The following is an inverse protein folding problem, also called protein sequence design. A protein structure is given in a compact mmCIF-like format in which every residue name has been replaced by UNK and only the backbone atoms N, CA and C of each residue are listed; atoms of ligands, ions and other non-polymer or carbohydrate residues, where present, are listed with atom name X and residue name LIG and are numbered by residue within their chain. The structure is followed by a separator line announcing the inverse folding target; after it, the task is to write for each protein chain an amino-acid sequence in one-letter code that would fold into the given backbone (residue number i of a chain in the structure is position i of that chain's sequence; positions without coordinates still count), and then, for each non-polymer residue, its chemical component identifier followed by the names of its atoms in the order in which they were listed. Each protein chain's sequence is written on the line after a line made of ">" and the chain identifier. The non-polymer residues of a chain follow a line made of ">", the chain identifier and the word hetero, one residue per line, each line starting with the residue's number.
data_IF_627713749442
#
_entry.id   IF_627713749442
#
_cell.length_a   1.000
_cell.length_b   1.000
_cell.length_c   1.000
_cell.angle_alpha   90.00
_cell.angle_beta   90.00
_cell.angle_gamma   90.00
#
_symmetry.space_group_name_H-M   'P 1'
#
loop_
_entity.id
_entity.type
_entity.pdbx_description
1 polymer ?
#
# COMPACT_ATOMS: atom_id res chain seq x y z
N UNK A 1 -0.02 13.38 -3.35
CA UNK A 1 1.18 12.85 -3.83
C UNK A 1 1.04 12.85 -5.40
N UNK A 2 2.75 12.43 -5.92
CA UNK A 2 3.06 12.84 -7.47
C UNK A 2 2.94 11.65 -7.74
N UNK A 3 2.08 11.82 -8.90
CA UNK A 3 2.20 11.03 -10.09
C UNK A 3 1.19 10.39 -10.42
N UNK A 4 -0.23 10.01 -9.16
CA UNK A 4 -0.87 8.86 -8.31
C UNK A 4 -2.28 9.90 -8.54
N UNK A 5 -2.32 10.55 -9.22
CA UNK A 5 -3.56 11.61 -8.68
C UNK A 5 -5.11 10.97 -9.39
N UNK A 6 -4.65 10.25 -10.65
CA UNK A 6 -6.21 9.47 -11.65
C UNK A 6 -6.09 8.34 -10.56
N UNK A 7 -5.24 7.81 -10.21
CA UNK A 7 -5.65 6.84 -9.21
C UNK A 7 -6.13 6.84 -8.15
N UNK A 8 -6.13 7.79 -7.58
CA UNK A 8 -6.54 8.11 -6.03
C UNK A 8 -8.10 8.78 -6.33
N UNK A 9 -7.93 10.03 -7.37
CA UNK A 9 -9.47 10.17 -7.64
C UNK A 9 -10.46 9.04 -8.19
N UNK A 10 -9.97 8.01 -8.64
CA UNK A 10 -10.65 6.68 -9.08
C UNK A 10 -11.13 6.68 -7.30
N UNK A 11 -10.37 6.12 -6.85
CA UNK A 11 -10.68 5.27 -5.39
C UNK A 11 -11.85 6.41 -4.66
N UNK A 12 -11.40 7.22 -4.79
CA UNK A 12 -12.52 8.51 -3.77
C UNK A 12 -13.71 8.40 -4.60
N UNK A 13 -13.85 8.22 -6.05
CA UNK A 13 -15.23 8.27 -6.79
C UNK A 13 -15.80 6.90 -6.58
N UNK A 14 -15.45 5.85 -6.51
CA UNK A 14 -15.69 4.35 -6.16
C UNK A 14 -16.42 4.36 -4.61
N UNK A 15 -15.47 5.13 -3.49
CA UNK A 15 -15.54 5.08 -2.05
C UNK A 15 -17.36 5.70 -1.93
N UNK A 16 -17.64 6.91 -2.49
CA UNK A 16 -18.51 7.96 -2.97
C UNK A 16 -19.29 7.08 -3.60
N UNK A 17 -19.36 6.12 -4.49
CA UNK A 17 -20.46 4.81 -4.63
C UNK A 17 -20.95 3.66 -3.87
N UNK A 18 -19.58 3.63 -2.83
CA UNK A 18 -19.90 2.77 -1.57
C UNK A 18 -19.50 1.37 -2.35
N UNK A 19 -18.54 1.12 -3.41
CA UNK A 19 -18.45 -0.01 -4.18
C UNK A 19 -16.97 -0.70 -3.12
N UNK A 20 -16.98 -2.12 -3.02
CA UNK A 20 -15.80 -2.66 -2.69
C UNK A 20 -15.00 -2.60 -3.69
N UNK A 21 -13.53 -2.68 -3.10
CA UNK A 21 -12.15 -2.56 -4.09
C UNK A 21 -10.99 -3.04 -3.96
N UNK A 22 -10.40 -3.23 -4.67
CA UNK A 22 -8.96 -3.93 -4.50
C UNK A 22 -8.02 -3.62 -5.49
N UNK A 23 -6.89 -3.04 -4.72
CA UNK A 23 -5.94 -2.46 -5.08
C UNK A 23 -4.98 -3.56 -5.09
N UNK A 24 -4.28 -3.37 -6.35
CA UNK A 24 -3.42 -4.54 -6.17
C UNK A 24 -1.70 -4.31 -6.83
N UNK A 25 -1.02 -4.84 -7.16
CA UNK A 25 0.04 -4.68 -8.01
C UNK A 25 1.35 -4.71 -7.15
N UNK A 26 2.48 -5.18 -7.81
CA UNK A 26 4.04 -5.27 -7.45
C UNK A 26 4.18 -4.28 -5.48
N UNK A 27 5.18 -5.02 -5.12
CA UNK A 27 5.99 -4.28 -3.95
C UNK A 27 6.67 -2.67 -4.44
N UNK A 28 6.35 -2.41 -3.74
CA UNK A 28 6.85 -1.03 -3.45
C UNK A 28 6.45 -0.16 -4.86
N UNK A 29 5.56 -0.35 -5.31
CA UNK A 29 4.79 0.67 -6.75
C UNK A 29 3.64 1.60 -5.80
N UNK A 30 3.84 1.99 -4.42
CA UNK A 30 2.81 2.97 -3.76
C UNK A 30 1.91 2.41 -3.23
N UNK A 31 1.29 1.59 -3.19
CA UNK A 31 -0.21 1.07 -2.89
C UNK A 31 -0.74 1.29 -1.54
N UNK A 32 -0.55 1.40 -0.65
CA UNK A 32 -0.59 1.85 0.63
C UNK A 32 -0.25 3.33 1.03
N UNK A 33 0.54 3.90 0.07
CA UNK A 33 0.46 5.31 -0.31
C UNK A 33 -0.12 5.95 -0.66
N UNK A 34 -0.99 5.48 -1.21
CA UNK A 34 -2.04 5.58 -2.42
C UNK A 34 -3.75 5.98 -1.51
N UNK A 35 -3.35 4.43 -0.76
CA UNK A 35 -4.48 4.43 0.44
C UNK A 35 -4.58 5.72 1.62
N UNK A 36 -3.38 5.62 2.34
CA UNK A 36 -3.45 6.88 2.77
C UNK A 36 -3.80 8.31 2.58
N UNK A 37 -2.98 8.97 1.82
CA UNK A 37 -3.49 9.96 0.70
C UNK A 37 -4.85 9.86 0.45
N UNK A 38 -5.58 9.09 0.13
CA UNK A 38 -6.80 8.66 -0.26
C UNK A 38 -8.03 9.06 1.33
N UNK A 39 -7.58 8.52 2.67
CA UNK A 39 -7.91 8.31 3.67
C UNK A 39 -7.62 10.14 4.47
N UNK A 40 -6.60 10.40 4.15
CA UNK A 40 -6.46 11.98 4.39
C UNK A 40 -7.39 12.80 3.75
N UNK A 41 -7.80 12.36 2.23
CA UNK A 41 -8.75 13.35 1.47
C UNK A 41 -10.00 13.09 1.66
N UNK A 42 -10.62 12.21 2.38
CA UNK A 42 -11.68 11.89 2.74
C UNK A 42 -12.11 11.97 4.00
N UNK A 43 -13.52 13.09 3.98
CA UNK A 43 -14.22 13.14 5.23
C UNK A 43 -14.85 12.32 6.25
N UNK A 44 -14.24 11.16 6.38
CA UNK A 44 -15.12 10.07 6.76
C UNK A 44 -14.49 9.91 7.94
N UNK A 45 -15.26 10.07 9.24
CA UNK A 45 -14.76 10.03 10.56
C UNK A 45 -15.15 8.50 10.74
N UNK A 46 -15.62 7.56 10.07
CA UNK A 46 -15.50 5.99 9.94
C UNK A 46 -15.53 4.77 9.24
N UNK A 47 -13.44 5.28 9.00
CA UNK A 47 -12.98 4.16 8.67
C UNK A 47 -12.41 3.41 9.68
N UNK A 48 -12.33 2.03 9.08
CA UNK A 48 -11.33 0.86 9.91
C UNK A 48 -10.37 0.76 9.37
N UNK A 49 -9.37 0.86 9.65
CA UNK A 49 -8.28 0.20 9.11
C UNK A 49 -6.67 -0.62 9.20
N UNK A 50 -6.79 -1.62 8.90
CA UNK A 50 -5.48 -2.83 8.96
C UNK A 50 -4.67 -2.92 8.38
N UNK A 51 -3.76 -1.73 8.71
CA UNK A 51 -2.01 -2.03 8.29
C UNK A 51 -1.65 -3.28 8.04
N UNK A 52 -1.36 -4.38 8.93
CA UNK A 52 -1.53 -5.46 8.26
C UNK A 52 -2.31 -6.43 8.52
N UNK A 53 -2.78 -7.09 7.43
CA UNK A 53 -3.91 -8.33 7.28
C UNK A 53 -3.96 -10.19 6.74
N UNK A 54 -2.36 -9.89 6.88
CA UNK A 54 -2.02 -11.71 6.31
C UNK A 54 -2.29 -12.31 6.92
N UNK A 55 -3.05 -12.63 8.50
CA UNK A 55 -3.70 -13.86 8.89
C UNK A 55 -4.82 -12.86 9.35
N UNK A 56 -6.06 -13.77 9.60
CA UNK A 56 -7.15 -13.11 10.40
C UNK A 56 -7.03 -12.87 11.74
N UNK A 57 -5.80 -13.30 13.03
CA UNK A 57 -5.82 -12.96 13.68
C UNK A 57 -5.17 -11.44 14.22
N UNK A 58 -4.55 -11.16 12.97
CA UNK A 58 -3.40 -9.60 12.90
C UNK A 58 -4.74 -8.77 12.04
N UNK A 59 -5.41 -8.86 11.06
CA UNK A 59 -6.35 -8.10 10.82
C UNK A 59 -7.67 -7.87 12.28
N UNK A 60 -7.96 -8.95 12.85
CA UNK A 60 -8.98 -9.07 14.05
C UNK A 60 -8.41 -7.78 15.09
N UNK A 61 -7.39 -7.72 15.47
CA UNK A 61 -6.71 -6.76 16.27
C UNK A 61 -6.71 -5.49 15.79
N UNK A 62 -5.94 -4.89 14.66
CA UNK A 62 -5.84 -4.12 14.09
C UNK A 62 -7.01 -2.82 13.64
N UNK A 63 -8.14 -4.10 13.47
CA UNK A 63 -9.52 -3.51 13.42
C UNK A 63 -10.00 -2.67 14.70
N UNK A 64 -10.00 -3.73 15.56
CA UNK A 64 -10.70 -3.44 17.29
C UNK A 64 -10.06 -2.59 17.65
N UNK A 65 -8.28 -2.19 17.47
CA UNK A 65 -7.84 -1.05 17.89
C UNK A 65 -8.25 0.26 16.91
N UNK A 66 -8.24 -0.19 15.91
CA UNK A 66 -8.98 1.30 14.97
C UNK A 66 -10.38 1.63 15.20
N UNK A 67 -10.92 0.43 15.72
CA UNK A 67 -12.61 1.35 16.14
C UNK A 67 -13.01 1.65 17.41
N UNK A 68 -11.73 0.82 18.37
CA UNK A 68 -11.70 1.34 20.24
C UNK A 68 -10.19 2.43 20.63
N UNK A 69 -11.03 2.70 21.20
CA UNK A 69 -9.81 3.58 22.24
C UNK A 69 -9.08 2.43 23.76
N UNK A 70 -9.81 1.54 23.95
CA UNK A 70 -9.74 0.78 24.70
C UNK A 70 -8.18 -0.44 24.08
N UNK A 71 -7.16 -0.17 24.61
CA UNK A 71 -5.74 -1.33 23.78
C UNK A 71 -5.69 -2.42 25.06
N UNK A 72 -6.18 -2.49 26.02
CA UNK A 72 -5.91 -3.63 27.36
C UNK A 72 -6.12 -5.13 26.97
N UNK A 73 -4.40 -5.43 26.74
CA UNK A 73 -4.21 -6.82 26.26
C UNK A 73 -4.53 -7.41 25.36
N UNK A 74 -4.98 -7.03 24.23
CA UNK A 74 -5.41 -6.93 23.07
C UNK A 74 -5.19 -8.42 22.04
N UNK A 75 -3.54 -8.24 21.98
CA UNK A 75 -2.51 -9.36 21.88
C UNK A 75 -2.89 -10.60 22.24
N UNK A 76 -3.36 -10.77 23.34
CA UNK A 76 -3.50 -11.86 24.48
C UNK A 76 -4.78 -12.60 23.69
N UNK A 77 -5.77 -12.43 23.63
CA UNK A 77 -7.03 -12.74 22.82
C UNK A 77 -7.18 -13.53 22.24
N UNK A 78 -7.78 -14.23 22.16
CA UNK A 78 -8.27 -15.57 20.81
C UNK A 78 -9.06 -14.64 19.76
N UNK A 79 -9.24 -15.43 18.61
CA UNK A 79 -9.98 -15.06 17.46
C UNK A 79 -11.52 -14.78 18.05
N UNK A 80 -12.02 -15.91 19.27
CA UNK A 80 -13.47 -15.96 19.67
C UNK A 80 -13.41 -14.25 20.24
N UNK A 81 -12.60 -14.10 21.40
CA UNK A 81 -12.74 -12.75 22.24
C UNK A 81 -12.61 -11.84 21.28
N UNK A 82 -11.76 -11.72 20.02
CA UNK A 82 -11.56 -10.52 19.16
C UNK A 82 -12.83 -10.41 18.57
N UNK A 83 -13.67 -10.66 17.60
CA UNK A 83 -14.76 -11.07 17.08
C UNK A 83 -15.88 -10.49 17.99
N UNK A 84 -16.13 -11.19 19.56
CA UNK A 84 -16.87 -10.24 20.17
C UNK A 84 -17.03 -8.99 20.13
N UNK A 85 -15.51 -8.50 20.49
CA UNK A 85 -15.13 -7.08 20.20
C UNK A 85 -15.38 -6.36 19.59
N UNK A 86 -14.80 -6.63 18.23
CA UNK A 86 -15.19 -6.07 16.80
C UNK A 86 -16.62 -6.16 16.67
N UNK A 87 -17.46 -7.02 16.47
CA UNK A 87 -19.02 -6.83 15.91
C UNK A 87 -20.21 -5.94 16.54
N UNK A 88 -19.83 -5.33 18.11
CA UNK A 88 -20.56 -3.92 18.14
C UNK A 88 -20.06 -2.97 17.62
N UNK A 89 -18.67 -2.82 17.31
CA UNK A 89 -17.88 -2.10 16.09
C UNK A 89 -18.57 -1.71 14.86
N UNK A 90 -18.41 -3.05 15.01
CA UNK A 90 -19.43 -3.56 12.98
C UNK A 90 -21.13 -2.92 13.37
N UNK A 91 -21.55 -3.13 14.05
CA UNK A 91 -22.73 -2.73 13.89
C UNK A 91 -22.84 -1.30 13.60
N UNK A 92 -22.37 -0.31 14.32
CA UNK A 92 -22.24 1.20 13.77
C UNK A 92 -21.85 1.53 12.62
N UNK A 93 -22.00 0.04 11.69
CA UNK A 93 -22.06 0.50 10.43
C UNK A 93 -21.06 1.51 9.49
N UNK A 94 -19.52 0.88 9.77
CA UNK A 94 -18.20 1.33 9.43
C UNK A 94 -18.60 1.92 7.44
N UNK A 95 -17.93 3.02 7.54
CA UNK A 95 -18.14 3.47 5.57
C UNK A 95 -17.27 3.01 5.16
N UNK A 96 -16.17 2.52 5.74
CA UNK A 96 -15.87 1.11 4.80
C UNK A 96 -14.56 1.02 6.50
N UNK A 97 -14.10 -0.49 5.42
CA UNK A 97 -12.79 -1.02 6.38
C UNK A 97 -11.84 -1.62 5.20
N UNK A 98 -10.68 -1.33 5.52
CA UNK A 98 -9.68 -1.26 4.94
C UNK A 98 -8.72 -2.49 5.14
N UNK A 99 -7.90 -3.59 4.59
CA UNK A 99 -7.23 -4.33 4.75
C UNK A 99 -6.20 -4.28 3.86
N UNK A 100 -4.95 -3.96 4.49
CA UNK A 100 -3.76 -3.39 4.02
C UNK A 100 -2.40 -4.83 4.15
N UNK A 101 -1.97 -5.20 3.17
CA UNK A 101 -0.86 -6.25 3.63
C UNK A 101 -1.88 -7.92 3.20
N UNK A 102 -2.72 -7.92 2.38
CA UNK A 102 -3.20 -9.46 2.39
C UNK A 102 -2.79 -9.75 1.23
N UNK A 103 -2.46 -11.20 2.29
CA UNK A 103 -1.77 -12.44 1.86
C UNK A 103 -2.77 -13.27 1.12
N UNK A 104 -2.14 -14.67 1.20
CA UNK A 104 -3.07 -15.93 0.81
C UNK A 104 -4.40 -16.22 1.89
N UNK A 105 -5.58 -15.64 1.43
CA UNK A 105 -6.44 -16.08 3.23
C UNK A 105 -6.74 -17.24 3.07
N UNK A 106 -7.32 -18.09 3.85
CA UNK A 106 -7.42 -19.25 4.38
C UNK A 106 -8.87 -19.45 4.34
N UNK A 107 -9.46 -20.38 4.49
CA UNK A 107 -11.21 -20.96 4.61
C UNK A 107 -11.62 -20.02 5.64
N UNK A 108 -11.18 -19.90 6.97
CA UNK A 108 -11.39 -19.38 8.13
C UNK A 108 -11.45 -17.81 8.00
N UNK A 109 -10.49 -17.55 7.18
CA UNK A 109 -10.41 -15.89 7.23
C UNK A 109 -11.21 -15.66 6.10
N UNK A 110 -11.38 -16.58 4.95
CA UNK A 110 -12.35 -15.98 3.65
C UNK A 110 -13.66 -15.70 4.66
N UNK A 111 -14.10 -16.88 5.64
CA UNK A 111 -15.40 -16.68 6.00
C UNK A 111 -15.94 -14.77 7.21
N UNK A 112 -14.90 -14.66 7.68
CA UNK A 112 -14.62 -12.93 8.13
C UNK A 112 -15.57 -12.18 6.81
N UNK A 113 -14.45 -12.15 5.40
CA UNK A 113 -15.37 -11.66 4.42
C UNK A 113 -16.37 -11.70 3.72
N UNK A 114 -16.83 -12.91 3.77
CA UNK A 114 -18.24 -13.39 3.67
C UNK A 114 -19.25 -12.54 4.36
N UNK A 115 -18.94 -12.45 6.04
CA UNK A 115 -19.46 -11.84 7.09
C UNK A 115 -19.75 -10.63 6.64
N UNK A 116 -18.99 -9.85 6.37
CA UNK A 116 -18.39 -8.37 6.30
C UNK A 116 -19.48 -7.91 4.97
N UNK A 117 -19.28 -8.78 3.79
CA UNK A 117 -20.28 -8.68 2.45
C UNK A 117 -21.40 -8.94 2.82
N UNK A 118 -22.18 -9.99 3.14
CA UNK A 118 -23.29 -10.10 3.43
C UNK A 118 -24.31 -8.70 4.44
N UNK A 119 -23.06 -8.30 5.45
CA UNK A 119 -23.18 -7.17 6.16
C UNK A 119 -23.77 -5.43 5.00
N UNK A 120 -23.32 -5.96 3.72
CA UNK A 120 -23.15 -4.54 3.03
C UNK A 120 -22.11 -3.51 3.62
N UNK A 121 -21.34 -4.18 4.08
CA UNK A 121 -19.82 -3.49 4.70
C UNK A 121 -19.26 -3.25 3.49
N UNK A 122 -19.09 -1.74 2.96
CA UNK A 122 -17.82 -1.99 1.83
C UNK A 122 -15.93 -1.76 2.23
N UNK A 123 -15.62 -2.75 1.14
CA UNK A 123 -13.79 -3.55 1.81
C UNK A 123 -13.73 -2.48 0.67
N UNK A 124 -12.09 -1.96 1.34
CA UNK A 124 -11.11 -1.85 0.24
C UNK A 124 -9.88 -2.86 0.70
N UNK A 125 -9.39 -3.83 -0.21
CA UNK A 125 -8.77 -4.89 0.10
C UNK A 125 -6.98 -4.07 -1.07
N UNK A 126 -5.78 -4.42 -0.38
CA UNK A 126 -4.91 -4.38 -0.97
C UNK A 126 -3.62 -5.42 -0.96
N UNK A 127 -3.45 -6.15 -2.13
CA UNK A 127 -2.96 -7.05 -2.04
C UNK A 127 -1.48 -6.69 -3.37
N UNK A 128 -0.87 -7.86 -3.63
CA UNK A 128 -0.14 -8.23 -4.29
C UNK A 128 -0.25 -8.39 -5.56
N UNK A 129 -0.89 -9.38 -5.85
CA UNK A 129 -2.15 -9.57 -6.97
C UNK A 129 -3.28 -10.56 -6.77
N UNK A 130 -4.11 -10.56 -7.86
CA UNK A 130 -5.79 -11.00 -7.67
C UNK A 130 -5.52 -12.83 -8.17
N UNK A 131 -4.52 -13.07 -8.20
CA UNK A 131 -4.54 -14.80 -8.48
C UNK A 131 -4.59 -15.47 -7.07
N UNK A 132 -5.00 -16.91 -7.34
CA UNK A 132 -4.91 -17.53 -5.95
C UNK A 132 -3.81 -17.80 -5.52
N UNK A 133 -2.27 -17.45 -5.91
CA UNK A 133 -0.93 -17.77 -5.23
C UNK A 133 -0.90 -16.44 -4.26
N UNK A 134 -1.73 -14.93 -4.69
CA UNK A 134 -1.45 -13.68 -3.99
C UNK A 134 -2.69 -14.07 -2.51
N UNK A 135 -4.05 -14.44 -3.13
CA UNK A 135 -5.12 -13.60 -2.18
C UNK A 135 -5.94 -14.99 -1.70
N UNK A 136 -5.97 -16.06 -1.82
CA UNK A 136 -6.07 -17.77 -1.90
C UNK A 136 -7.92 -17.11 -1.75
N UNK A 137 -8.73 -18.06 -0.58
CA UNK A 137 -9.79 -18.30 -1.38
C UNK A 137 -10.91 -17.06 -1.00
N UNK A 138 -10.25 -15.49 -0.69
CA UNK A 138 -10.57 -14.67 -1.59
C UNK A 138 -10.86 -13.86 -2.76
N UNK A 139 -10.45 -14.85 -3.66
CA UNK A 139 -10.55 -14.38 -5.26
C UNK A 139 -11.94 -15.62 -5.18
N UNK A 140 -12.94 -15.58 -4.89
CA UNK A 140 -13.97 -16.53 -4.90
C UNK A 140 -15.31 -15.17 -4.82
N UNK A 141 -14.86 -14.36 -3.93
CA UNK A 141 -15.70 -12.58 -3.88
C UNK A 141 -15.28 -11.80 -4.45
N UNK A 142 -14.06 -11.85 -5.06
CA UNK A 142 -13.73 -10.32 -6.08
C UNK A 142 -14.51 -10.24 -7.67
N UNK A 143 -15.36 -11.08 -8.16
CA UNK A 143 -16.30 -10.31 -8.69
C UNK A 143 -17.37 -9.37 -8.71
N UNK A 144 -17.53 -9.34 -7.06
CA UNK A 144 -18.64 -8.11 -6.96
C UNK A 144 -17.32 -6.99 -6.58
N UNK A 145 -15.87 -7.01 -7.19
CA UNK A 145 -14.79 -5.65 -6.84
C UNK A 145 -14.37 -4.99 -7.81
N UNK A 146 -14.56 -3.39 -7.84
CA UNK A 146 -13.87 -3.23 -8.88
C UNK A 146 -12.09 -3.44 -8.72
N UNK A 147 -11.60 -3.34 -9.49
CA UNK A 147 -10.13 -4.12 -9.58
C UNK A 147 -9.39 -2.63 -10.05
N UNK A 148 -8.64 -2.20 -9.00
CA UNK A 148 -7.53 -1.41 -9.75
C UNK A 148 -6.32 -1.74 -9.80
N UNK A 149 -5.38 -2.00 -10.53
CA UNK A 149 -3.97 -2.20 -11.02
C UNK A 149 -3.19 -1.19 -10.61
N UNK A 150 -2.20 -1.13 -9.50
CA UNK A 150 -1.14 -0.16 -9.78
C UNK A 150 0.27 -0.84 -9.82
N UNK A 151 0.59 -0.21 -11.47
CA UNK A 151 1.92 -0.26 -11.83
C UNK A 151 3.09 0.54 -11.52
N UNK A 152 4.07 -0.05 -12.05
CA UNK A 152 5.45 0.72 -11.92
C UNK A 152 4.87 2.45 -12.91
N UNK A 153 5.88 3.28 -12.59
CA UNK A 153 5.79 4.54 -13.30
C UNK A 153 6.44 4.26 -14.62
N UNK A 154 5.78 4.72 -15.48
CA UNK A 154 6.28 5.26 -17.11
C UNK A 154 7.93 5.67 -16.70
N UNK A 155 8.77 6.22 -17.71
CA UNK A 155 9.52 6.77 -17.86
C UNK A 155 9.11 8.84 -17.44
N UNK A 156 8.23 9.15 -17.82
CA UNK A 156 7.79 10.40 -17.77
C UNK A 156 7.36 10.65 -16.28
N UNK A 157 6.84 9.60 -15.47
CA UNK A 157 6.56 10.05 -14.41
C UNK A 157 7.79 9.93 -13.21
N UNK A 158 8.48 8.83 -13.14
CA UNK A 158 9.61 8.35 -12.67
C UNK A 158 10.40 9.26 -12.90
N UNK A 159 10.91 10.19 -14.32
CA UNK A 159 11.51 11.17 -14.17
C UNK A 159 11.11 12.68 -13.31
N UNK A 160 9.94 12.81 -13.45
CA UNK A 160 9.58 13.67 -12.08
C UNK A 160 9.79 13.50 -10.23
N UNK A 161 9.83 11.84 -10.34
CA UNK A 161 9.74 11.70 -8.98
C UNK A 161 11.30 11.80 -8.76
N UNK A 162 12.55 11.37 -9.66
CA UNK A 162 13.43 11.85 -9.12
C UNK A 162 14.01 13.33 -9.53
N UNK A 163 13.36 13.98 -9.59
CA UNK A 163 13.77 15.27 -9.10
C UNK A 163 12.81 15.89 -7.93
N UNK A 164 11.53 14.89 -7.74
CA UNK A 164 11.64 15.61 -6.48
C UNK A 164 12.46 14.90 -5.54
N UNK A 165 12.69 13.88 -5.58
CA UNK A 165 13.73 13.24 -4.06
C UNK A 165 15.01 14.21 -4.83
N UNK A 166 15.91 14.69 -6.01
CA UNK A 166 16.67 15.59 -6.20
C UNK A 166 16.54 16.79 -5.11
N UNK A 167 15.60 17.26 -4.95
CA UNK A 167 14.79 18.71 -4.37
C UNK A 167 14.86 18.47 -2.79
N UNK A 168 14.05 17.24 -2.74
CA UNK A 168 14.12 17.09 -0.72
C UNK A 168 15.30 16.60 -0.49
N UNK A 169 16.12 15.38 -0.95
CA UNK A 169 17.13 15.23 -0.48
C UNK A 169 18.26 16.03 -0.33
N UNK A 170 18.12 17.24 -1.18
CA UNK A 170 19.59 18.40 -1.95
C UNK A 170 20.89 17.70 -2.41
N UNK A 171 20.17 16.61 -3.57
CA UNK A 171 21.16 16.00 -3.69
C UNK A 171 22.15 16.81 -5.36
N UNK A 172 23.31 17.40 -4.88
CA UNK A 172 24.15 17.87 -5.80
C UNK A 172 24.50 17.24 -6.80
N UNK A 173 23.84 17.56 -8.39
CA UNK A 173 24.01 16.72 -9.07
C UNK A 173 24.67 17.84 -10.56
N UNK A 174 25.38 17.34 -10.77
CA UNK A 174 26.25 17.95 -12.52
C UNK A 174 25.56 17.87 -13.53
N UNK A 175 25.00 16.02 -13.65
CA UNK A 175 24.18 15.45 -15.19
C UNK A 175 22.82 15.04 -14.55
N UNK A 176 22.21 15.72 -14.25
CA UNK A 176 20.26 15.17 -13.52
C UNK A 176 20.02 14.53 -14.44
N UNK A 177 20.02 14.74 -16.25
CA UNK A 177 19.33 13.51 -16.93
C UNK A 177 20.33 12.13 -16.99
N UNK A 178 21.17 12.18 -17.07
CA UNK A 178 21.76 10.72 -16.48
C UNK A 178 21.83 9.87 -15.09
N UNK A 179 21.56 10.81 -14.44
CA UNK A 179 20.78 10.45 -12.57
C UNK A 179 19.62 9.88 -13.03
N UNK A 180 18.77 10.15 -13.69
CA UNK A 180 17.10 10.14 -14.30
C UNK A 180 17.15 8.78 -14.80
N UNK A 181 18.42 8.86 -16.14
CA UNK A 181 18.69 7.33 -16.52
C UNK A 181 19.27 6.33 -16.03
N UNK A 182 19.69 6.63 -15.11
CA UNK A 182 20.18 5.55 -14.54
C UNK A 182 19.44 4.87 -13.21
N UNK A 183 18.38 5.71 -12.90
CA UNK A 183 17.65 5.42 -11.81
C UNK A 183 16.54 4.95 -12.57
N UNK A 184 16.02 5.24 -13.83
CA UNK A 184 15.20 4.63 -14.17
C UNK A 184 15.66 3.27 -14.81
N UNK A 185 16.65 2.93 -15.09
CA UNK A 185 17.31 1.55 -15.51
C UNK A 185 17.03 0.42 -15.27
N UNK A 186 17.63 0.95 -13.39
CA UNK A 186 17.65 0.37 -12.27
C UNK A 186 16.69 -0.27 -11.22
N UNK A 187 15.57 0.82 -11.53
CA UNK A 187 14.48 0.81 -10.63
C UNK A 187 13.27 0.05 -11.27
N UNK A 188 13.48 0.32 -12.89
CA UNK A 188 12.25 -0.15 -14.10
C UNK A 188 10.75 1.37 -13.35
N UNK A 189 11.00 2.17 -13.09
CA UNK A 189 10.04 2.94 -12.45
C UNK A 189 9.14 2.31 -11.23
N UNK A 190 9.89 1.62 -10.83
CA UNK A 190 9.36 1.31 -8.94
C UNK A 190 9.46 2.59 -7.94
N UNK A 191 8.42 2.98 -7.47
CA UNK A 191 8.62 4.03 -6.85
C UNK A 191 9.69 4.33 -5.28
N UNK A 192 9.71 2.91 -4.62
CA UNK A 192 10.19 2.38 -3.60
C UNK A 192 11.59 2.32 -4.05
N UNK A 193 12.21 1.76 -5.09
CA UNK A 193 13.82 1.72 -5.74
C UNK A 193 13.93 2.99 -5.92
N UNK A 194 13.05 3.77 -6.77
CA UNK A 194 13.38 5.44 -7.33
C UNK A 194 13.68 5.86 -5.68
N UNK A 195 13.05 5.67 -4.71
CA UNK A 195 13.27 6.70 -3.88
C UNK A 195 14.69 6.07 -2.94
N UNK A 196 15.09 5.00 -2.49
CA UNK A 196 16.06 4.07 -2.43
C UNK A 196 17.42 4.83 -2.55
N UNK A 197 17.15 4.34 -4.12
CA UNK A 197 18.75 4.83 -5.11
C UNK A 197 18.74 6.50 -5.08
N UNK A 198 18.03 7.29 -4.96
CA UNK A 198 18.06 8.60 -4.66
C UNK A 198 18.53 9.24 -3.11
N UNK A 199 17.95 8.68 -2.51
CA UNK A 199 18.40 8.91 -1.15
C UNK A 199 20.32 8.24 -1.07
N UNK A 200 20.51 7.04 -1.53
CA UNK A 200 22.20 6.91 -1.65
C UNK A 200 22.40 7.85 -2.67
N UNK A 201 22.64 8.15 -3.31
CA UNK A 201 22.87 9.67 -4.58
C UNK A 201 23.72 10.75 -3.30
N UNK A 202 22.56 10.95 -2.28
CA UNK A 202 23.61 11.83 -1.06
C UNK A 202 24.74 11.70 -0.52
N UNK A 203 25.49 10.14 -0.93
CA UNK A 203 26.50 9.82 -0.41
C UNK A 203 28.05 10.02 -1.36
N UNK A 204 28.87 10.67 -0.42
CA UNK A 204 30.02 10.92 -1.89
C UNK A 204 30.83 9.62 -2.17
N UNK A 205 30.78 8.40 -1.73
CA UNK A 205 30.76 7.00 -2.18
C UNK A 205 30.80 7.59 -3.85
N UNK A 206 29.24 7.84 -4.34
CA UNK A 206 28.79 7.61 -5.30
C UNK A 206 29.38 8.58 -6.38
N UNK A 207 29.44 9.58 -5.88
CA UNK A 207 29.54 10.78 -6.89
C UNK A 207 31.50 10.92 -7.27
N UNK A 208 31.52 10.53 -8.76
CA UNK A 208 32.67 10.65 -8.84
C UNK A 208 32.90 11.93 -10.15
N UNK A 209 33.61 12.46 -10.25
CA UNK A 209 33.80 13.66 -11.21
C UNK A 209 32.94 14.05 -11.82
N UNK A 210 32.04 14.40 -11.37
CA UNK A 210 31.03 15.15 -11.91
C UNK A 210 29.30 14.46 -12.02
N UNK A 211 30.02 12.62 -11.74
CA UNK A 211 28.38 11.99 -12.52
C UNK A 211 28.50 11.43 -10.93
N UNK A 212 27.13 10.82 -10.60
CA UNK A 212 26.88 9.59 -9.99
C UNK A 212 26.94 8.48 -10.38
N UNK A 213 27.62 7.56 -9.42
CA UNK A 213 27.31 6.06 -10.01
C UNK A 213 25.91 5.36 -9.68
N UNK A 214 25.00 5.41 -10.59
CA UNK A 214 23.90 4.72 -10.40
C UNK A 214 24.16 3.13 -9.93
N UNK A 215 24.90 2.80 -10.60
CA UNK A 215 25.15 1.09 -10.81
C UNK A 215 25.68 0.38 -9.42
N UNK A 216 26.57 1.46 -8.98
CA UNK A 216 27.17 1.12 -7.55
C UNK A 216 26.19 1.11 -6.58
N UNK A 217 25.28 2.31 -6.68
CA UNK A 217 24.19 2.26 -5.90
C UNK A 217 23.23 1.45 -5.55
N UNK A 218 22.96 0.55 -7.12
CA UNK A 218 22.43 -0.49 -7.31
C UNK A 218 22.82 -1.91 -6.42
N UNK A 219 24.09 -2.12 -6.64
CA UNK A 219 24.78 -2.88 -5.68
C UNK A 219 24.61 -2.95 -4.56
N UNK A 220 25.00 -1.71 -4.08
CA UNK A 220 24.66 -1.48 -2.46
C UNK A 220 23.26 -1.95 -1.86
N UNK A 221 22.59 -1.26 -2.86
CA UNK A 221 21.04 -1.19 -2.15
C UNK A 221 20.51 -2.94 -2.25
N UNK A 222 21.01 -3.66 -3.17
CA UNK A 222 20.88 -4.76 -3.48
C UNK A 222 21.33 -6.06 -2.01
N UNK A 223 22.20 -5.91 -1.25
CA UNK A 223 23.39 -5.87 -0.56
C UNK A 223 22.78 -5.53 0.70
N UNK A 224 22.16 -4.31 1.16
CA UNK A 224 21.47 -3.64 2.68
C UNK A 224 19.86 -3.82 2.66
N UNK A 225 19.33 -3.96 1.26
CA UNK A 225 17.58 -4.16 2.03
C UNK A 225 17.33 -5.62 1.54
N UNK A 226 18.29 -6.70 1.57
CA UNK A 226 17.83 -7.63 1.43
C UNK A 226 16.97 -8.26 2.60
#
# INVERSE_FOLDING_TARGET
>A
MIGREKEISLIIRLMSEKKNIIVFGQEGVGKTSIIREVMNNVSTNRILYSPQSGTLKEALINLVLSGSSSQENINEKNILALRKTLYPILDQKPNYIIFDHIDRVEPKYYSFFEYLIEREIPLILIAKGIDKKNIGHLRLVLHDFEKIEISNFDRSRSDVLVEHYVNEFNIKVAQLNNLKKGVFHFSNGNPKITKQLCSLARDMRYQKKGFIDVKLMDLDRRIDYK
#
